data_IF_621951504403
#
_entry.id   IF_621951504403
#
_cell.length_a   1.000
_cell.length_b   1.000
_cell.length_c   1.000
_cell.angle_alpha   90.00
_cell.angle_beta   90.00
_cell.angle_gamma   90.00
#
_symmetry.space_group_name_H-M   'P 1'
#
loop_
_entity.id
_entity.type
_entity.pdbx_description
1 polymer ?
#
# COMPACT_ATOMS: atom_id res chain seq x y z
N UNK A 1 3.75 -12.30 -12.58
CA UNK A 1 3.67 -12.46 -13.87
C UNK A 1 4.69 -11.70 -15.14
N UNK A 2 5.35 -12.53 -15.49
CA UNK A 2 6.56 -12.26 -16.75
C UNK A 2 6.18 -11.34 -17.28
N UNK A 3 4.67 -10.78 -18.17
CA UNK A 3 4.13 -10.39 -18.84
C UNK A 3 3.99 -8.80 -17.88
N UNK A 4 3.92 -8.62 -16.98
CA UNK A 4 4.31 -7.79 -16.04
C UNK A 4 4.94 -7.45 -15.06
N UNK A 5 6.03 -6.63 -15.83
CA UNK A 5 7.21 -6.18 -15.13
C UNK A 5 6.92 -5.15 -13.16
N UNK A 6 6.95 -6.46 -12.01
CA UNK A 6 6.96 -6.38 -11.11
C UNK A 6 8.08 -5.98 -10.25
N UNK A 7 8.37 -4.72 -9.78
CA UNK A 7 9.68 -4.98 -8.94
C UNK A 7 9.26 -5.24 -7.88
N UNK A 8 7.77 -5.86 -7.44
CA UNK A 8 7.65 -6.48 -5.84
C UNK A 8 7.68 -7.77 -5.99
N UNK A 9 8.19 -8.26 -7.52
CA UNK A 9 8.80 -10.02 -7.66
C UNK A 9 9.53 -10.29 -7.07
N UNK A 10 10.79 -9.51 -6.98
CA UNK A 10 11.74 -9.82 -5.93
C UNK A 10 11.70 -10.27 -4.21
N UNK A 11 10.42 -9.83 -3.89
CA UNK A 11 10.11 -9.98 -2.77
C UNK A 11 9.60 -11.66 -2.63
N UNK A 12 8.99 -11.98 -3.72
CA UNK A 12 8.55 -13.86 -3.42
C UNK A 12 9.37 -14.37 -4.06
N UNK A 13 10.36 -14.05 -5.04
CA UNK A 13 11.70 -15.37 -5.68
C UNK A 13 12.41 -15.70 -4.23
N UNK A 14 12.59 -17.24 -5.10
CA UNK A 14 12.99 -18.03 -3.69
C UNK A 14 12.09 -18.46 -2.29
N UNK A 15 11.14 -17.87 -1.94
CA UNK A 15 9.91 -18.10 -1.32
C UNK A 15 9.25 -19.31 -1.02
N UNK A 16 8.23 -19.14 -2.14
CA UNK A 16 7.21 -20.07 -2.34
C UNK A 16 7.52 -21.33 -3.02
N UNK A 17 7.48 -22.52 -2.60
CA UNK A 17 8.25 -24.03 -2.78
C UNK A 17 6.80 -23.70 -4.49
N UNK A 18 7.81 -24.15 -5.57
CA UNK A 18 7.15 -24.47 -7.00
C UNK A 18 6.67 -22.95 -7.91
N UNK A 19 6.86 -21.95 -6.96
CA UNK A 19 6.70 -20.53 -7.79
C UNK A 19 7.74 -19.84 -9.08
N UNK A 20 9.03 -20.01 -8.60
CA UNK A 20 9.96 -19.88 -9.36
C UNK A 20 10.28 -20.95 -10.42
N UNK A 21 9.64 -22.11 -10.70
CA UNK A 21 9.35 -22.87 -11.57
C UNK A 21 8.41 -22.35 -12.85
N UNK A 22 7.55 -21.87 -12.33
CA UNK A 22 5.91 -21.86 -12.81
C UNK A 22 6.25 -20.00 -13.49
N UNK A 23 7.05 -18.98 -13.17
CA UNK A 23 7.54 -18.09 -12.72
C UNK A 23 8.68 -18.58 -14.56
N UNK A 24 9.67 -19.22 -14.01
CA UNK A 24 10.59 -19.26 -14.90
C UNK A 24 10.23 -20.15 -16.41
N UNK A 25 9.30 -21.29 -16.58
CA UNK A 25 8.72 -21.74 -17.20
C UNK A 25 8.10 -21.06 -18.58
N UNK A 26 6.78 -19.46 -17.57
CA UNK A 26 6.54 -18.92 -18.84
C UNK A 26 7.13 -17.80 -18.85
N UNK A 27 8.64 -17.42 -18.17
CA UNK A 27 10.35 -16.95 -18.97
C UNK A 27 10.44 -17.31 -19.79
N UNK A 28 10.65 -18.57 -19.46
CA UNK A 28 11.36 -19.15 -21.00
C UNK A 28 10.70 -19.22 -22.64
N UNK A 29 8.74 -19.59 -21.89
CA UNK A 29 8.00 -19.84 -23.12
C UNK A 29 7.70 -18.19 -23.98
N UNK A 30 8.49 -17.11 -23.11
CA UNK A 30 7.69 -15.56 -23.54
C UNK A 30 6.33 -15.59 -23.25
N UNK A 31 5.57 -16.27 -22.23
CA UNK A 31 4.18 -16.07 -22.34
C UNK A 31 3.55 -15.68 -20.95
N UNK A 32 2.57 -15.11 -20.87
CA UNK A 32 1.93 -14.90 -19.00
C UNK A 32 2.08 -16.01 -18.32
N UNK A 33 1.92 -15.58 -17.20
CA UNK A 33 1.33 -16.55 -16.04
C UNK A 33 0.57 -17.00 -16.51
N UNK A 34 0.48 -18.62 -16.42
CA UNK A 34 -0.80 -19.41 -16.57
C UNK A 34 -1.14 -19.58 -14.65
N UNK A 35 -2.45 -18.47 -14.75
CA UNK A 35 -3.48 -18.45 -13.59
C UNK A 35 -3.81 -19.66 -12.87
N UNK A 36 -4.27 -20.84 -13.92
CA UNK A 36 -4.47 -21.92 -13.34
C UNK A 36 -3.80 -22.64 -13.18
N UNK A 37 -2.67 -22.90 -13.30
CA UNK A 37 -1.63 -24.13 -13.10
C UNK A 37 -1.70 -23.75 -11.44
N UNK A 38 -1.09 -24.97 -10.66
CA UNK A 38 -0.90 -25.36 -9.56
C UNK A 38 0.42 -25.15 -8.95
N UNK A 39 0.37 -24.18 -7.97
CA UNK A 39 1.29 -23.79 -7.23
C UNK A 39 1.53 -24.59 -6.12
N UNK A 40 2.69 -25.86 -6.05
CA UNK A 40 3.33 -26.83 -4.83
C UNK A 40 3.02 -26.19 -3.71
N UNK A 41 3.39 -24.43 -3.36
CA UNK A 41 3.68 -24.23 -2.11
C UNK A 41 1.99 -23.75 -2.09
N UNK A 42 1.18 -23.58 -2.41
CA UNK A 42 0.18 -22.33 -2.45
C UNK A 42 -1.33 -23.58 -2.76
N UNK A 43 -2.17 -23.34 -1.78
CA UNK A 43 -3.29 -24.50 -1.88
C UNK A 43 -4.32 -23.63 -0.91
N UNK A 44 -5.36 -23.63 -1.43
CA UNK A 44 -6.63 -23.26 -0.92
C UNK A 44 -7.07 -24.53 -0.05
N UNK A 45 -7.21 -24.69 1.15
CA UNK A 45 -7.93 -25.43 1.95
C UNK A 45 -9.37 -25.42 1.70
N UNK A 46 -9.92 -24.56 1.98
CA UNK A 46 -11.27 -24.62 2.08
C UNK A 46 -11.61 -22.71 1.60
N UNK A 47 -12.87 -22.15 1.75
CA UNK A 47 -13.03 -20.97 1.16
C UNK A 47 -12.17 -19.44 1.78
N UNK A 48 -11.90 -20.20 3.43
CA UNK A 48 -11.16 -19.21 4.15
C UNK A 48 -9.71 -19.31 4.25
N UNK A 49 -9.22 -20.59 4.03
CA UNK A 49 -7.69 -20.91 4.33
C UNK A 49 -7.27 -20.92 3.17
N UNK A 50 -6.29 -20.52 3.08
CA UNK A 50 -4.72 -20.61 2.68
C UNK A 50 -3.44 -20.86 3.17
N UNK A 51 -3.37 -22.31 2.57
CA UNK A 51 -2.00 -22.71 3.09
C UNK A 51 -0.64 -22.83 2.21
N UNK A 52 -0.08 -21.76 2.83
CA UNK A 52 1.66 -21.68 2.13
C UNK A 52 2.70 -22.62 3.01
N UNK A 53 3.53 -22.76 1.67
CA UNK A 53 4.49 -23.70 1.88
C UNK A 53 5.72 -22.87 1.42
N UNK A 54 6.60 -22.42 2.30
CA UNK A 54 8.00 -21.89 2.09
C UNK A 54 9.17 -22.80 1.66
N UNK A 55 9.95 -22.50 0.90
CA UNK A 55 10.85 -23.22 0.49
C UNK A 55 12.30 -23.97 1.41
N UNK A 56 12.20 -22.61 2.84
CA UNK A 56 12.89 -22.79 3.61
C UNK A 56 12.41 -22.20 4.75
N UNK A 57 12.25 -22.25 5.95
CA UNK A 57 12.21 -21.32 7.23
C UNK A 57 12.36 -20.18 7.27
N UNK A 58 11.19 -18.96 7.90
CA UNK A 58 11.44 -17.70 7.28
C UNK A 58 10.70 -17.17 8.52
N UNK A 59 11.10 -17.02 9.51
CA UNK A 59 10.23 -16.04 10.46
C UNK A 59 10.06 -14.83 10.04
N UNK A 60 10.37 -14.05 8.65
CA UNK A 60 9.59 -12.53 8.34
C UNK A 60 8.84 -12.41 7.45
N UNK A 61 8.14 -13.98 7.33
CA UNK A 61 7.70 -14.27 6.22
C UNK A 61 6.44 -13.47 6.78
N UNK A 62 5.64 -13.77 7.62
CA UNK A 62 4.59 -13.00 8.30
C UNK A 62 4.32 -11.79 7.62
N UNK A 63 5.32 -10.57 8.14
CA UNK A 63 5.70 -9.00 8.35
C UNK A 63 5.69 -8.69 5.99
N UNK A 64 6.08 -9.79 5.35
CA UNK A 64 5.66 -9.97 4.22
C UNK A 64 4.18 -9.88 3.40
N UNK A 65 3.40 -10.49 4.48
CA UNK A 65 1.92 -10.73 3.98
C UNK A 65 1.56 -9.14 3.81
N UNK A 66 1.95 -7.83 4.91
CA UNK A 66 1.46 -7.15 5.58
C UNK A 66 2.00 -5.72 3.66
N UNK A 67 2.66 -6.54 3.29
CA UNK A 67 3.06 -5.42 1.66
C UNK A 67 2.16 -5.28 1.14
N UNK A 68 1.96 -4.26 0.32
CA UNK A 68 1.01 -3.86 -0.55
C UNK A 68 0.59 -4.85 -1.67
N UNK A 69 2.21 -5.53 -2.24
CA UNK A 69 1.96 -6.49 -3.48
C UNK A 69 1.87 -7.52 -2.88
N UNK A 70 1.70 -8.07 -1.96
CA UNK A 70 0.88 -9.38 -1.63
C UNK A 70 -0.45 -9.14 -1.28
N UNK A 71 -1.64 -7.77 -1.64
CA UNK A 71 -2.57 -7.87 -1.60
C UNK A 71 -3.69 -9.02 -2.36
N UNK A 72 -4.49 -9.54 -2.20
CA UNK A 72 -5.33 -10.64 -2.89
C UNK A 72 -6.16 -9.00 -3.95
N UNK A 73 -5.97 -9.63 -5.27
CA UNK A 73 -7.13 -8.91 -6.06
C UNK A 73 -8.34 -9.73 -6.80
N UNK A 74 -9.44 -9.57 -6.64
CA UNK A 74 -10.12 -10.42 -7.66
C UNK A 74 -10.13 -10.68 -9.18
N UNK A 75 -10.34 -11.82 -9.34
CA UNK A 75 -9.31 -12.69 -10.40
C UNK A 75 -10.64 -12.05 -11.75
N UNK A 76 -11.70 -11.99 -11.39
CA UNK A 76 -12.96 -11.76 -12.21
C UNK A 76 -12.70 -10.54 -12.97
N UNK A 77 -12.29 -9.44 -11.91
CA UNK A 77 -12.46 -8.12 -12.03
C UNK A 77 -11.01 -7.68 -12.72
N UNK A 78 -9.54 -7.91 -12.77
CA UNK A 78 -8.34 -8.00 -13.32
C UNK A 78 -9.09 -8.59 -14.49
N UNK A 79 -9.08 -9.96 -14.77
CA UNK A 79 -9.52 -10.28 -16.56
C UNK A 79 -10.73 -9.27 -17.30
N UNK A 80 -11.58 -8.99 -16.56
CA UNK A 80 -12.50 -8.07 -17.11
C UNK A 80 -12.43 -6.85 -17.55
N UNK A 81 -11.24 -6.39 -16.36
CA UNK A 81 -10.89 -4.58 -16.43
C UNK A 81 -9.52 -4.87 -17.66
N UNK A 82 -8.96 -5.65 -17.49
CA UNK A 82 -7.37 -5.68 -18.32
C UNK A 82 -6.40 -4.44 -17.66
N UNK A 83 -5.96 -3.99 -18.30
CA UNK A 83 -4.78 -3.09 -18.47
C UNK A 83 -6.13 -1.89 -17.46
N UNK A 84 -6.84 -1.42 -17.52
CA UNK A 84 -7.99 -0.43 -17.12
C UNK A 84 -7.66 -0.64 -15.23
N UNK A 85 -7.58 -1.69 -14.84
CA UNK A 85 -7.31 -2.13 -13.93
C UNK A 85 -6.56 -1.85 -12.68
N UNK A 86 -5.03 -1.35 -13.11
CA UNK A 86 -4.33 -0.76 -13.10
C UNK A 86 -4.42 0.92 -12.44
N UNK A 87 -5.78 1.26 -13.34
CA UNK A 87 -5.94 2.20 -13.14
C UNK A 87 -7.13 2.71 -11.78
N UNK A 88 -8.10 1.44 -12.25
CA UNK A 88 -9.28 2.07 -11.24
C UNK A 88 -9.50 0.47 -10.58
N UNK A 89 -8.38 0.14 -9.66
CA UNK A 89 -8.12 -0.39 -8.41
C UNK A 89 -9.12 -0.90 -7.45
N UNK A 90 -9.88 -1.92 -7.27
CA UNK A 90 -10.65 -2.25 -6.42
C UNK A 90 -10.14 -3.17 -5.48
N UNK A 91 -10.52 -2.48 -3.79
CA UNK A 91 -9.99 -3.23 -3.12
C UNK A 91 -11.38 -3.06 -1.89
N UNK A 92 -11.21 -3.86 -0.63
CA UNK A 92 -11.87 -3.89 0.47
C UNK A 92 -11.26 -2.73 1.72
N UNK A 93 -10.41 -1.93 1.29
CA UNK A 93 -9.69 -0.64 2.20
C UNK A 93 -10.67 0.28 2.20
N UNK A 94 -10.58 1.27 3.46
CA UNK A 94 -11.56 2.22 3.45
C UNK A 94 -11.67 3.20 2.40
N UNK A 95 -10.44 3.61 1.99
CA UNK A 95 -11.32 4.40 0.29
C UNK A 95 -11.07 3.26 -0.95
N UNK A 96 -11.80 4.22 -2.08
CA UNK A 96 -11.79 3.76 -3.18
C UNK A 96 -11.10 4.63 -4.25
N UNK A 97 -10.41 4.51 -5.34
CA UNK A 97 -9.62 5.41 -6.31
C UNK A 97 -11.05 5.90 -6.87
N UNK A 98 -11.08 7.19 -6.94
CA UNK A 98 -12.01 7.80 -7.68
C UNK A 98 -11.99 8.40 -9.05
N UNK A 99 -10.38 9.25 -8.47
CA UNK A 99 -9.71 9.02 -9.78
C UNK A 99 -8.38 9.13 -9.63
N UNK A 100 -7.50 8.42 -10.85
CA UNK A 100 -6.05 8.19 -11.10
C UNK A 100 -5.57 8.53 -12.30
N UNK A 101 -4.93 9.60 -12.08
CA UNK A 101 -3.75 10.64 -13.35
C UNK A 101 -2.88 9.71 -13.07
N UNK A 102 -1.59 8.90 -13.54
CA UNK A 102 -0.21 8.61 -13.72
C UNK A 102 0.73 9.65 -13.48
N UNK A 103 1.45 9.85 -12.36
CA UNK A 103 2.42 10.87 -12.56
C UNK A 103 2.07 12.01 -12.16
N UNK A 104 0.18 12.24 -11.98
CA UNK A 104 0.28 13.70 -11.31
C UNK A 104 -0.59 13.38 -10.10
N UNK A 105 -1.68 12.78 -10.12
CA UNK A 105 -2.70 12.69 -9.39
C UNK A 105 -3.50 11.70 -9.10
N UNK A 106 -3.77 11.58 -7.42
CA UNK A 106 -4.97 10.79 -7.17
C UNK A 106 -5.91 10.76 -6.36
N UNK A 107 -7.11 10.79 -6.28
CA UNK A 107 -8.01 11.12 -5.73
C UNK A 107 -8.98 9.84 -5.10
N UNK A 108 -9.14 9.61 -4.04
CA UNK A 108 -9.56 8.82 -3.04
C UNK A 108 -10.72 9.26 -2.65
N UNK A 109 -12.05 8.55 -2.41
CA UNK A 109 -12.72 8.67 -1.39
C UNK A 109 -13.17 7.96 -0.49
N UNK A 110 -14.17 7.87 0.37
CA UNK A 110 -14.28 6.73 1.31
C UNK A 110 -15.17 5.85 0.91
N UNK A 111 -14.76 4.67 0.90
CA UNK A 111 -15.36 3.65 0.86
C UNK A 111 -16.64 3.26 1.78
N UNK A 112 -17.80 3.14 0.80
CA UNK A 112 -19.41 3.05 1.78
C UNK A 112 -19.46 1.60 2.31
N UNK A 113 -19.01 0.61 1.77
CA UNK A 113 -19.19 -0.60 2.03
C UNK A 113 -17.86 -0.86 3.09
N UNK A 114 -16.87 -0.03 3.58
CA UNK A 114 -16.11 -0.47 4.36
C UNK A 114 -16.58 0.25 5.94
N UNK A 115 -16.53 -1.06 6.78
CA UNK A 115 -17.29 -1.12 8.13
C UNK A 115 -16.25 -0.03 8.92
N UNK A 116 -16.66 0.92 9.19
CA UNK A 116 -15.75 1.95 10.14
C UNK A 116 -15.63 1.50 11.45
N UNK A 117 -14.16 1.88 11.89
CA UNK A 117 -13.61 1.27 13.20
C UNK A 117 -13.41 2.08 14.02
N UNK A 118 -13.67 2.33 15.74
CA UNK A 118 -13.06 2.67 15.98
C UNK A 118 -11.35 3.14 16.02
N UNK A 119 -10.67 4.30 15.86
CA UNK A 119 -8.94 4.60 15.97
C UNK A 119 -8.15 3.39 16.60
N UNK A 120 -9.19 3.40 18.03
CA UNK A 120 -8.32 2.18 19.07
C UNK A 120 -8.05 1.36 18.62
N UNK A 121 -9.13 0.55 17.71
CA UNK A 121 -9.08 -0.93 16.90
C UNK A 121 -7.12 -1.35 16.73
N UNK A 122 -6.99 0.08 15.77
CA UNK A 122 -5.51 -0.44 15.21
C UNK A 122 -4.14 0.01 16.27
N UNK A 123 -4.93 0.82 17.44
CA UNK A 123 -3.51 1.41 18.85
C UNK A 123 -3.57 0.81 19.61
N UNK A 124 -3.20 -1.31 19.41
CA UNK A 124 -3.19 -1.91 20.10
C UNK A 124 -2.15 -2.09 21.33
N UNK A 125 -1.41 -1.38 21.03
CA UNK A 125 0.58 -1.04 21.91
C UNK A 125 0.42 0.18 22.36
N UNK A 126 -0.38 1.29 22.34
CA UNK A 126 -0.32 2.33 22.59
C UNK A 126 -0.54 2.23 24.09
N UNK A 127 0.17 3.25 24.88
CA UNK A 127 0.07 3.75 26.38
C UNK A 127 -1.36 4.42 26.40
N UNK A 128 -1.98 3.78 27.40
CA UNK A 128 -3.18 4.19 28.06
C UNK A 128 -3.13 6.05 28.20
N UNK A 129 -1.95 6.61 28.43
CA UNK A 129 -1.79 7.96 28.65
C UNK A 129 -1.36 8.72 27.79
N UNK A 130 -0.84 8.00 26.61
CA UNK A 130 -0.35 8.42 25.09
C UNK A 130 -1.59 9.83 24.80
N UNK A 131 -1.22 11.04 24.46
CA UNK A 131 -1.81 12.36 24.38
C UNK A 131 -2.89 12.04 22.64
N UNK A 132 -1.82 11.16 21.77
CA UNK A 132 -2.68 10.70 20.62
C UNK A 132 -3.32 10.28 20.56
N UNK A 133 -3.53 9.18 21.52
CA UNK A 133 -4.34 8.07 21.76
C UNK A 133 -5.76 8.62 22.76
N UNK A 134 -5.50 9.78 23.21
CA UNK A 134 -6.63 10.17 24.19
C UNK A 134 -7.49 11.43 22.98
N UNK A 135 -6.59 11.55 22.05
CA UNK A 135 -7.10 12.72 21.18
C UNK A 135 -7.69 11.96 20.09
N UNK A 136 -7.48 10.48 19.63
CA UNK A 136 -8.14 9.85 18.80
C UNK A 136 -8.80 9.14 19.12
N UNK A 137 -9.29 8.86 20.25
CA UNK A 137 -10.56 7.36 20.61
C UNK A 137 -11.56 7.96 20.36
N UNK A 138 -11.75 8.95 20.33
CA UNK A 138 -13.64 9.23 19.89
C UNK A 138 -13.54 9.67 18.11
N UNK A 139 -12.32 9.09 17.60
CA UNK A 139 -12.06 9.23 15.53
C UNK A 139 -12.45 8.13 15.74
N UNK A 140 -13.16 8.00 14.48
CA UNK A 140 -13.56 6.35 13.78
C UNK A 140 -12.51 6.17 12.19
N UNK A 141 -12.16 5.43 12.06
CA UNK A 141 -11.13 5.45 10.35
C UNK A 141 -12.60 4.19 9.11
N UNK A 142 -12.52 4.99 8.15
CA UNK A 142 -11.43 6.36 7.43
C UNK A 142 -11.98 7.58 8.61
N UNK A 143 -10.99 8.57 9.12
CA UNK A 143 -11.61 9.82 9.59
C UNK A 143 -11.84 10.78 8.07
N UNK A 144 -11.35 11.46 7.27
CA UNK A 144 -11.63 11.84 6.14
C UNK A 144 -12.56 11.68 4.98
N UNK A 145 -13.20 11.85 4.35
CA UNK A 145 -14.05 11.82 3.45
C UNK A 145 -13.50 11.35 1.93
N UNK A 146 -12.59 12.74 1.85
CA UNK A 146 -11.94 12.51 0.52
C UNK A 146 -10.34 12.97 1.01
N UNK A 147 -9.67 12.45 0.36
CA UNK A 147 -7.47 12.38 0.18
C UNK A 147 -7.32 12.20 -1.29
N UNK A 148 -6.57 13.88 -1.90
CA UNK A 148 -6.01 14.45 -2.74
C UNK A 148 -4.41 14.35 -2.90
N UNK A 149 -4.42 13.31 -3.57
CA UNK A 149 -2.43 13.41 -3.82
C UNK A 149 -2.23 13.63 -5.01
N UNK A 150 -1.33 14.76 -4.97
CA UNK A 150 -0.69 15.24 -6.07
C UNK A 150 1.03 15.07 -6.14
N UNK A 151 1.56 14.82 -7.44
CA UNK A 151 2.78 14.24 -7.09
C UNK A 151 3.46 15.39 -7.62
N UNK A 152 4.32 16.37 -6.45
CA UNK A 152 5.31 17.30 -6.64
C UNK A 152 6.31 16.79 -6.75
N UNK A 153 7.38 16.84 -7.64
CA UNK A 153 8.55 16.39 -7.96
C UNK A 153 9.78 16.61 -7.46
N UNK A 154 9.64 18.52 -7.05
CA UNK A 154 10.89 19.08 -6.35
C UNK A 154 10.16 18.81 -5.08
N UNK A 155 11.08 18.52 -4.21
CA UNK A 155 11.02 18.51 -2.64
C UNK A 155 11.10 19.83 -2.02
N UNK A 156 11.64 20.68 -2.20
CA UNK A 156 11.51 22.51 -2.17
C UNK A 156 10.26 22.81 -2.38
N UNK A 157 9.86 22.23 -3.24
CA UNK A 157 8.10 22.89 -3.60
C UNK A 157 7.16 22.45 -2.78
N UNK A 158 7.55 21.05 -2.58
CA UNK A 158 6.46 20.55 -1.50
C UNK A 158 6.67 21.10 -0.69
N UNK A 159 7.61 21.59 0.34
CA UNK A 159 8.00 22.46 1.27
C UNK A 159 7.28 23.57 1.33
N UNK A 160 7.77 24.30 0.11
CA UNK A 160 6.74 25.45 0.14
C UNK A 160 5.60 25.26 0.36
N UNK A 161 4.81 24.23 -0.56
CA UNK A 161 3.42 24.12 -0.70
C UNK A 161 2.64 24.17 0.64
N UNK A 162 3.51 23.04 1.76
CA UNK A 162 3.41 22.90 3.45
C UNK A 162 3.02 24.12 3.86
N UNK A 163 4.19 24.75 3.42
CA UNK A 163 4.22 26.16 4.44
C UNK A 163 2.98 27.08 4.14
N UNK A 164 2.89 27.07 2.61
CA UNK A 164 1.67 27.82 1.92
C UNK A 164 0.26 27.16 2.52
N UNK A 165 -0.03 26.11 3.14
CA UNK A 165 -0.74 25.38 3.63
C UNK A 165 -1.91 24.97 1.84
N UNK A 166 -1.41 24.64 0.68
CA UNK A 166 -1.77 24.40 -0.35
C UNK A 166 -2.09 22.64 -0.34
N UNK A 167 -1.05 22.02 0.80
CA UNK A 167 -1.32 20.62 1.25
C UNK A 167 -1.09 20.49 2.32
N UNK A 168 -1.57 19.69 3.09
CA UNK A 168 -2.30 19.35 4.62
C UNK A 168 -0.83 18.37 5.04
N UNK A 169 -0.03 17.67 4.35
CA UNK A 169 0.93 16.64 4.23
C UNK A 169 1.55 16.53 3.37
N UNK A 170 2.94 15.46 3.78
CA UNK A 170 4.02 15.01 2.74
C UNK A 170 3.98 14.26 3.24
N UNK A 171 4.20 12.34 2.53
CA UNK A 171 4.67 11.55 3.24
C UNK A 171 5.83 10.99 2.84
N UNK A 172 6.74 11.66 2.13
CA UNK A 172 8.07 11.73 2.30
C UNK A 172 8.75 13.21 1.81
N UNK A 173 9.95 13.58 2.66
CA UNK A 173 11.09 14.33 2.12
C UNK A 173 12.41 14.19 2.38
N UNK A 174 13.01 14.43 1.88
CA UNK A 174 14.34 14.09 1.87
C UNK A 174 15.10 15.15 3.09
N UNK A 175 15.46 14.20 3.98
CA UNK A 175 16.15 14.95 5.74
C UNK A 175 16.91 16.51 5.02
N UNK A 176 17.84 16.93 4.39
CA UNK A 176 18.30 17.86 4.34
C UNK A 176 17.31 19.04 3.77
N UNK A 177 15.92 18.99 2.89
CA UNK A 177 15.32 19.76 2.63
C UNK A 177 14.08 20.38 3.54
N UNK A 178 13.76 20.03 4.91
CA UNK A 178 12.81 20.02 5.52
C UNK A 178 13.58 19.85 7.57
N UNK A 179 14.48 19.39 7.31
CA UNK A 179 15.56 19.56 8.47
C UNK A 179 17.27 19.97 8.56
N UNK A 180 17.59 20.20 9.65
CA UNK A 180 19.03 20.62 9.96
C UNK A 180 19.55 19.41 10.97
N UNK A 181 20.08 18.56 10.48
CA UNK A 181 20.30 17.27 11.37
C UNK A 181 19.04 16.52 11.70
N UNK A 182 18.84 16.48 12.85
CA UNK A 182 17.09 15.52 13.71
C UNK A 182 16.17 17.21 13.66
N UNK A 183 16.22 18.27 14.04
CA UNK A 183 15.33 19.67 14.06
C UNK A 183 14.60 20.02 12.40
N UNK A 184 13.50 20.00 12.93
CA UNK A 184 12.87 20.97 11.79
C UNK A 184 13.51 21.97 11.69
N UNK A 185 13.53 22.68 10.19
CA UNK A 185 13.77 24.03 9.52
C UNK A 185 13.62 25.23 10.92
N UNK A 186 13.80 26.15 10.84
CA UNK A 186 13.15 27.24 11.43
C UNK A 186 12.03 27.96 11.21
N UNK A 187 12.01 27.81 9.57
CA UNK A 187 11.07 28.34 8.50
C UNK A 187 9.69 27.50 8.60
N UNK A 188 10.08 25.99 8.95
CA UNK A 188 9.07 25.29 8.65
C UNK A 188 8.28 25.21 10.16
N UNK A 189 8.82 25.46 11.27
CA UNK A 189 8.55 25.97 12.76
C UNK A 189 7.67 26.62 12.63
N UNK A 190 7.72 28.10 12.14
CA UNK A 190 7.02 29.33 11.93
C UNK A 190 5.95 28.78 11.58
N UNK A 191 5.77 28.02 10.36
CA UNK A 191 4.75 28.37 9.21
C UNK A 191 3.74 27.06 10.59
N UNK A 192 4.09 26.54 11.56
CA UNK A 192 3.44 25.52 11.78
C UNK A 192 3.71 24.21 11.60
N UNK A 193 4.53 23.80 11.10
CA UNK A 193 4.84 22.27 10.21
C UNK A 193 5.16 21.47 11.91
N UNK A 194 4.85 20.32 11.91
CA UNK A 194 4.93 19.64 12.86
C UNK A 194 5.42 17.88 12.79
#
# INVERSE_FOLDING_TARGET
DPANISMSFANFEGLIEGLDELVGAARREKRGLDYAAPIAGLKALDARTLQGRLTRPDPTFVYNLAYAGWSAVPREVVEAEGAEFARRPIGSGPYLAERFQPGTRLTLVRNPSFKRLPWTTYATDAKPDDPVLRTMRSVSVPAVDRVEMTRIPEASTAVLALQQREVGFIAFVEPPVAFDGTELKPALKSAGVK
#
